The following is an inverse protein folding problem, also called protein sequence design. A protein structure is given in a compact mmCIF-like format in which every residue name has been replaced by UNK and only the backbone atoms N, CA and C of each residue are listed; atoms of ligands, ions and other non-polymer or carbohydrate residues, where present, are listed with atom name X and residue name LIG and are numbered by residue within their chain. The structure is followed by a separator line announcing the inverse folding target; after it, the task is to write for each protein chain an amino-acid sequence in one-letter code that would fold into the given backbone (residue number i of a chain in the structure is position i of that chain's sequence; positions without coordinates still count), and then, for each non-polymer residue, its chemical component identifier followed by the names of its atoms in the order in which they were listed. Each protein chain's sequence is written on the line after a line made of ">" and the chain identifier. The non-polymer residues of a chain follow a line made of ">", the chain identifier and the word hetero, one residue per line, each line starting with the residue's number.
data_IF_155847502782
#
_entry.id   IF_155847502782
#
_cell.length_a   1.000
_cell.length_b   1.000
_cell.length_c   1.000
_cell.angle_alpha   90.00
_cell.angle_beta   90.00
_cell.angle_gamma   90.00
#
_symmetry.space_group_name_H-M   'P 1'
#
loop_
_entity.id
_entity.type
_entity.pdbx_description
1 polymer ?
#
# COMPACT_ATOMS: atom_id res chain seq x y z
N UNK A 1 12.07 2.49 -19.24
CA UNK A 1 12.20 2.87 -17.59
C UNK A 1 11.63 2.18 -16.65
N UNK A 2 10.38 2.59 -17.06
CA UNK A 2 9.20 1.51 -15.89
C UNK A 2 9.03 0.19 -16.36
N UNK A 3 9.42 -0.53 -17.10
CA UNK A 3 9.25 -2.23 -17.57
C UNK A 3 10.30 -2.66 -16.89
N UNK A 4 11.31 -2.17 -17.22
CA UNK A 4 12.55 -2.31 -16.15
C UNK A 4 12.30 -2.38 -14.35
N UNK A 5 11.94 -1.38 -14.29
CA UNK A 5 11.41 -1.11 -12.49
C UNK A 5 10.33 -2.14 -12.42
N UNK A 6 9.63 -2.43 -13.08
CA UNK A 6 8.29 -3.40 -12.79
C UNK A 6 8.93 -4.85 -13.00
N UNK A 7 9.94 -5.14 -13.63
CA UNK A 7 10.54 -6.58 -13.74
C UNK A 7 11.44 -6.41 -12.76
N UNK A 8 12.14 -5.74 -12.35
CA UNK A 8 12.88 -5.74 -10.48
C UNK A 8 12.35 -6.19 -9.61
N UNK A 9 10.83 -5.50 -9.66
CA UNK A 9 9.84 -5.55 -8.53
C UNK A 9 9.33 -7.30 -8.78
N UNK A 10 9.04 -7.63 -9.85
CA UNK A 10 8.96 -9.20 -9.88
C UNK A 10 10.11 -10.21 -9.65
N UNK A 11 11.33 -9.98 -9.86
CA UNK A 11 12.32 -10.52 -9.81
C UNK A 11 12.87 -10.73 -8.04
N UNK A 12 12.58 -9.64 -7.56
CA UNK A 12 12.40 -9.61 -5.99
C UNK A 12 11.19 -9.69 -4.63
N UNK A 13 10.19 -10.19 -5.51
CA UNK A 13 8.91 -10.77 -4.98
C UNK A 13 9.15 -11.23 -4.09
N UNK A 14 9.92 -12.46 -4.06
CA UNK A 14 9.86 -13.55 -2.37
C UNK A 14 10.27 -12.18 -1.38
N UNK A 15 11.53 -11.63 -1.81
CA UNK A 15 12.43 -11.29 -0.63
C UNK A 15 11.43 -9.46 -0.37
N UNK A 16 10.87 -9.13 -1.01
CA UNK A 16 10.04 -8.06 -0.61
C UNK A 16 8.88 -8.81 0.59
N UNK A 17 8.15 -9.99 -0.08
CA UNK A 17 7.17 -10.21 0.58
C UNK A 17 7.49 -11.44 2.50
N UNK A 18 8.45 -11.82 2.33
CA UNK A 18 8.93 -11.73 3.26
C UNK A 18 9.56 -10.52 4.13
N UNK A 19 10.28 -9.87 3.63
CA UNK A 19 10.63 -8.28 4.78
C UNK A 19 9.04 -7.77 5.19
N UNK A 20 7.96 -7.95 4.09
CA UNK A 20 6.70 -6.94 4.49
C UNK A 20 5.57 -8.09 5.80
N UNK A 21 6.02 -9.53 5.29
CA UNK A 21 5.13 -10.62 6.48
C UNK A 21 6.21 -10.07 7.71
N UNK A 22 7.58 -10.01 7.54
CA UNK A 22 8.21 -9.64 8.92
C UNK A 22 7.77 -8.75 9.69
N UNK A 23 7.63 -7.45 8.90
CA UNK A 23 7.41 -5.88 9.73
C UNK A 23 5.87 -6.19 10.18
N UNK A 24 4.69 -6.69 9.66
CA UNK A 24 3.66 -6.90 9.94
C UNK A 24 3.60 -7.70 11.16
N UNK A 25 4.43 -8.20 11.03
CA UNK A 25 3.88 -9.27 12.34
C UNK A 25 4.62 -8.88 13.76
N UNK A 26 5.94 -7.70 13.57
CA UNK A 26 6.48 -6.89 14.10
C UNK A 26 5.72 -5.91 15.13
N UNK A 27 4.86 -5.25 13.99
CA UNK A 27 3.69 -4.05 14.79
C UNK A 27 2.14 -4.66 13.81
N UNK A 28 1.54 -5.64 14.13
CA UNK A 28 0.51 -5.60 13.63
C UNK A 28 -0.53 -4.80 13.90
N UNK A 29 -1.23 -4.64 12.50
CA UNK A 29 -2.50 -3.89 12.59
C UNK A 29 -4.16 -3.78 13.95
N UNK A 30 -3.48 -2.46 14.78
CA UNK A 30 -4.96 -2.70 15.45
C UNK A 30 -6.23 -2.41 15.73
N UNK A 31 -6.70 -3.47 13.95
CA UNK A 31 -7.74 -3.21 13.80
C UNK A 31 -8.18 -4.77 13.81
N UNK A 32 -9.77 -4.74 14.41
CA UNK A 32 -10.45 -6.09 14.48
C UNK A 32 -10.56 -6.59 13.02
N UNK A 33 -10.44 -6.07 11.95
CA UNK A 33 -10.83 -6.06 10.71
C UNK A 33 -9.32 -6.51 10.25
N UNK A 34 -8.17 -6.35 10.40
CA UNK A 34 -6.94 -6.79 10.70
C UNK A 34 -6.46 -8.62 10.88
N UNK A 35 -6.96 -9.07 10.30
CA UNK A 35 -6.26 -10.72 10.02
C UNK A 35 -5.44 -10.76 9.07
N UNK A 36 -4.45 -10.95 10.00
CA UNK A 36 -2.67 -10.94 9.42
C UNK A 36 -2.52 -11.89 8.11
N UNK A 37 -3.33 -13.17 8.40
CA UNK A 37 -3.42 -14.42 7.28
C UNK A 37 -3.86 -13.79 6.05
N UNK A 38 -5.11 -12.88 5.93
CA UNK A 38 -6.18 -12.24 4.78
C UNK A 38 -5.55 -11.16 4.23
N UNK A 39 -4.13 -10.57 5.13
CA UNK A 39 -3.32 -9.48 4.39
C UNK A 39 -2.27 -10.15 3.90
N UNK A 40 -1.48 -11.42 4.20
CA UNK A 40 -0.53 -12.34 3.45
C UNK A 40 -1.20 -12.95 2.07
N UNK A 41 -2.44 -13.17 2.08
CA UNK A 41 -3.00 -13.62 0.83
C UNK A 41 -2.93 -12.36 0.31
N UNK A 42 -3.43 -11.40 0.73
CA UNK A 42 -3.61 -10.19 -0.34
C UNK A 42 -2.21 -9.60 -1.25
N UNK A 43 -0.86 -9.76 -0.56
CA UNK A 43 0.16 -9.25 -1.29
C UNK A 43 0.12 -10.05 -2.63
N UNK A 44 -0.08 -11.00 -3.41
CA UNK A 44 0.50 -11.18 -4.41
C UNK A 44 -0.76 -10.55 -5.05
N UNK A 45 -1.82 -10.00 -5.18
CA UNK A 45 -2.75 -9.20 -5.83
C UNK A 45 -2.18 -7.89 -5.61
N UNK A 46 -2.13 -7.48 -4.15
CA UNK A 46 -1.20 -6.25 -4.32
C UNK A 46 -0.01 -5.91 -5.34
N UNK A 47 0.97 -7.04 -5.33
CA UNK A 47 1.98 -6.75 -6.28
C UNK A 47 1.65 -6.67 -7.43
N UNK A 48 0.53 -7.58 -7.94
CA UNK A 48 -0.04 -8.01 -9.23
C UNK A 48 -0.43 -6.41 -9.79
N UNK A 49 -0.97 -5.64 -9.08
CA UNK A 49 -1.72 -4.57 -9.59
C UNK A 49 -0.19 -3.35 -8.93
N UNK A 50 0.42 -3.29 -8.50
CA UNK A 50 1.48 -2.70 -8.95
C UNK A 50 2.25 -2.53 -9.77
N UNK A 51 2.59 -4.06 -9.94
CA UNK A 51 3.46 -3.97 -11.58
C UNK A 51 2.25 -3.30 -12.76
N UNK A 52 0.85 -4.01 -12.54
CA UNK A 52 0.15 -3.22 -13.45
C UNK A 52 -0.11 -1.84 -14.17
N UNK A 53 0.35 -1.33 -12.45
CA UNK A 53 0.76 0.19 -12.39
C UNK A 53 1.51 0.90 -13.43
N UNK A 54 2.83 -0.06 -12.86
CA UNK A 54 3.81 0.41 -13.87
C UNK A 54 4.44 0.14 -14.85
N UNK A 55 3.52 -0.57 -15.44
CA UNK A 55 3.23 -0.86 -17.20
C UNK A 55 2.21 0.00 -18.07
N UNK A 56 1.33 0.59 -16.60
CA UNK A 56 0.15 1.23 -17.50
C UNK A 56 0.20 2.81 -17.61
N UNK A 57 -0.03 3.20 -19.27
CA UNK A 57 0.20 4.13 -19.51
C UNK A 57 -0.66 5.41 -18.67
N UNK A 58 -2.13 4.92 -18.36
CA UNK A 58 -2.97 5.22 -17.76
C UNK A 58 -2.57 6.05 -16.64
N UNK A 59 -1.89 5.51 -15.64
CA UNK A 59 -1.80 5.47 -14.59
C UNK A 59 -0.55 6.86 -13.96
N UNK A 60 0.16 7.11 -15.24
CA UNK A 60 1.32 7.69 -15.79
C UNK A 60 0.71 9.03 -15.48
N UNK A 61 -0.49 9.39 -16.44
CA UNK A 61 -1.50 10.42 -16.55
C UNK A 61 -1.98 10.50 -15.28
N UNK A 62 -2.49 9.83 -13.99
CA UNK A 62 -3.31 9.74 -12.97
C UNK A 62 -2.29 10.24 -11.65
N UNK A 63 -0.88 10.06 -12.26
CA UNK A 63 0.54 10.83 -10.93
C UNK A 63 1.02 11.86 -11.49
N UNK A 64 0.00 12.70 -12.47
CA UNK A 64 0.53 14.22 -12.74
C UNK A 64 0.02 15.13 -11.74
N UNK A 65 -1.07 14.47 -10.82
CA UNK A 65 -1.15 15.12 -9.22
C UNK A 65 -0.07 14.56 -8.23
N UNK A 66 0.59 14.98 -6.92
CA UNK A 66 1.22 14.52 -6.17
C UNK A 66 0.42 13.74 -5.43
N UNK A 67 0.74 12.31 -4.91
CA UNK A 67 -0.10 11.62 -4.33
C UNK A 67 0.14 12.16 -2.46
N UNK A 68 -1.35 11.42 -1.69
CA UNK A 68 -1.02 12.03 -0.69
C UNK A 68 0.17 10.87 0.26
N UNK A 69 0.80 12.13 1.75
CA UNK A 69 1.87 11.43 2.46
C UNK A 69 1.22 10.85 2.92
N UNK A 70 1.53 10.00 3.97
CA UNK A 70 0.99 8.62 4.87
C UNK A 70 0.39 9.42 5.86
N UNK A 71 0.52 10.61 6.23
CA UNK A 71 -0.04 11.42 7.22
C UNK A 71 -1.34 11.90 7.16
N UNK A 72 -1.63 12.18 5.68
CA UNK A 72 -2.66 12.84 5.13
C UNK A 72 -3.53 11.10 4.50
N UNK A 73 -3.30 10.46 4.27
CA UNK A 73 -4.02 9.31 4.14
C UNK A 73 -4.62 8.30 5.05
N UNK A 74 -3.70 8.93 6.60
CA UNK A 74 -4.14 8.31 7.93
C UNK A 74 -6.05 9.64 8.49
N UNK A 75 -5.33 10.42 7.77
CA UNK A 75 -6.32 11.72 8.34
C UNK A 75 -7.58 10.64 7.76
N UNK A 76 -7.81 10.76 6.49
CA UNK A 76 -8.41 10.05 5.67
C UNK A 76 -9.84 9.28 6.03
N UNK A 77 -9.39 8.10 6.43
CA UNK A 77 -9.39 6.93 8.09
C UNK A 77 -10.08 7.77 9.46
N UNK A 78 -11.39 7.93 8.93
CA UNK A 78 -11.60 9.22 10.87
C UNK A 78 -11.69 8.18 11.80
N UNK A 79 -12.36 6.41 11.41
CA UNK A 79 -12.29 5.51 12.63
C UNK A 79 -10.86 4.78 13.06
N UNK A 80 -9.86 5.00 12.30
CA UNK A 80 -9.00 4.76 12.68
C UNK A 80 -8.39 2.46 13.23
N UNK A 81 -9.50 2.73 11.89
CA UNK A 81 -9.39 0.68 12.29
C UNK A 81 -9.55 0.45 10.57
N UNK A 82 -8.81 1.26 9.76
CA UNK A 82 -8.52 0.35 8.38
C UNK A 82 -7.50 -0.09 7.92
N UNK A 83 -7.27 -1.23 7.91
CA UNK A 83 -5.64 -2.12 8.72
C UNK A 83 -5.20 -2.28 7.28
N UNK A 84 -5.23 -1.06 6.02
CA UNK A 84 -4.73 -0.76 4.67
C UNK A 84 -3.71 0.20 4.86
N UNK A 85 -3.88 0.97 5.84
CA UNK A 85 -3.09 2.41 6.55
C UNK A 85 -1.60 1.34 6.75
N UNK A 86 -1.65 0.35 7.99
CA UNK A 86 -0.44 -0.33 7.73
C UNK A 86 0.10 -1.14 7.41
N UNK A 87 -0.70 -1.81 6.18
CA UNK A 87 -0.31 -2.42 5.41
C UNK A 87 0.54 -2.24 4.22
N UNK A 88 0.05 -0.83 3.86
CA UNK A 88 1.00 -0.26 2.71
C UNK A 88 1.72 0.46 3.60
N UNK A 89 1.75 0.87 4.34
CA UNK A 89 3.29 2.15 4.68
C UNK A 89 4.44 0.98 5.08
N UNK A 90 3.61 -0.34 5.88
CA UNK A 90 4.70 -1.41 5.72
C UNK A 90 4.87 -1.53 4.67
N UNK A 91 4.34 -2.36 3.81
CA UNK A 91 4.78 -2.37 2.15
C UNK A 91 6.03 -1.54 1.72
N UNK A 92 5.66 -0.14 2.00
CA UNK A 92 6.44 0.91 1.31
C UNK A 92 7.97 0.50 1.48
N UNK A 93 8.04 0.50 3.23
CA UNK A 93 8.92 -0.05 4.14
C UNK A 93 10.09 -1.39 3.47
N UNK A 94 9.14 -2.56 3.17
CA UNK A 94 9.67 -3.58 2.89
C UNK A 94 9.87 -3.40 1.15
N UNK A 95 9.69 -2.44 0.65
CA UNK A 95 9.88 -2.29 -0.80
C UNK A 95 11.44 -1.83 -1.02
N UNK A 96 11.24 -0.82 0.29
CA UNK A 96 13.01 0.02 0.22
C UNK A 96 14.29 -1.11 0.73
N UNK A 97 13.27 -1.95 1.77
CA UNK A 97 14.73 -3.03 2.22
C UNK A 97 14.56 -3.69 0.67
N UNK A 98 13.93 -4.68 0.25
CA UNK A 98 14.10 -5.41 -1.21
C UNK A 98 14.89 -5.23 -1.75
N UNK A 99 14.68 -3.40 -1.98
CA UNK A 99 15.22 -2.67 -3.25
C UNK A 99 16.13 -1.67 -3.04
N UNK A 100 17.73 -1.82 -2.12
CA UNK A 100 18.01 -0.78 -1.43
C UNK A 100 18.98 0.30 -2.68
N UNK A 101 19.25 -0.94 -3.80
CA UNK A 101 20.36 -0.27 -5.08
C UNK A 101 19.69 0.58 -5.89
N UNK A 102 18.08 1.28 -6.03
CA UNK A 102 17.36 2.16 -6.39
C UNK A 102 17.93 3.36 -6.30
N UNK A 103 18.12 4.02 -7.75
CA UNK A 103 18.48 5.91 -7.95
C UNK A 103 17.25 5.87 -7.44
N UNK A 104 17.90 7.29 -7.21
CA UNK A 104 16.26 8.76 -6.83
C UNK A 104 15.20 8.64 -7.56
N UNK A 105 15.44 8.64 -8.77
CA UNK A 105 14.28 8.76 -9.77
C UNK A 105 13.69 7.31 -9.73
N UNK A 106 13.96 6.67 -9.72
CA UNK A 106 13.72 4.63 -9.79
C UNK A 106 12.52 4.82 -8.15
N UNK A 107 13.04 4.99 -7.27
CA UNK A 107 12.50 5.04 -5.88
C UNK A 107 11.10 6.22 -6.07
N UNK A 108 11.82 7.43 -6.13
CA UNK A 108 10.91 8.55 -6.20
C UNK A 108 9.42 8.02 -7.08
N UNK A 109 9.55 7.55 -8.36
CA UNK A 109 8.56 6.94 -8.83
C UNK A 109 7.96 5.89 -8.59
N UNK A 110 8.63 4.51 -8.01
CA UNK A 110 7.72 3.36 -7.42
C UNK A 110 7.31 3.63 -6.20
N UNK A 111 7.77 4.65 -5.23
CA UNK A 111 7.22 5.54 -4.33
C UNK A 111 5.83 5.99 -4.64
N UNK A 112 5.82 7.21 -5.34
CA UNK A 112 4.23 7.76 -5.68
C UNK A 112 3.35 6.99 -6.24
N UNK A 113 3.90 5.16 -7.13
CA UNK A 113 3.34 4.50 -7.30
C UNK A 113 2.15 3.83 -6.56
N UNK A 114 3.06 3.08 -5.35
CA UNK A 114 2.29 2.36 -4.47
C UNK A 114 1.88 3.30 -3.28
N UNK A 115 1.98 4.79 -3.29
CA UNK A 115 1.33 6.25 -2.51
C UNK A 115 -0.33 6.18 -3.59
N UNK A 116 -0.38 5.74 -4.41
CA UNK A 116 -1.32 6.03 -5.91
C UNK A 116 -2.36 4.72 -5.54
N UNK A 117 -1.58 3.79 -5.87
CA UNK A 117 -1.99 2.35 -5.32
C UNK A 117 -3.13 2.28 -3.74
N UNK A 118 -2.21 2.49 -2.82
CA UNK A 118 -2.80 2.61 -1.25
C UNK A 118 -3.59 3.56 -1.27
N UNK A 119 -3.62 4.95 -1.75
CA UNK A 119 -4.52 5.40 -1.70
C UNK A 119 -6.37 5.37 -2.06
N UNK A 120 -6.09 4.57 -3.21
CA UNK A 120 -6.84 4.14 -4.23
C UNK A 120 -7.89 2.84 -3.01
N UNK A 121 -7.15 1.81 -2.47
CA UNK A 121 -7.94 0.59 -1.88
C UNK A 121 -7.89 1.05 -0.47
N UNK A 122 -7.37 1.95 -0.01
CA UNK A 122 -7.72 2.48 1.51
C UNK A 122 -8.71 3.26 1.15
N UNK A 123 -9.05 4.37 0.14
CA UNK A 123 -10.43 4.56 0.39
C UNK A 123 -11.93 3.60 0.18
N UNK A 124 -11.47 2.73 -0.91
CA UNK A 124 -12.54 2.03 -0.94
C UNK A 124 -12.66 1.06 0.12
N UNK A 125 -11.83 0.73 0.84
CA UNK A 125 -12.17 -0.39 1.99
C UNK A 125 -12.53 0.72 3.10
N UNK A 126 -12.10 2.14 3.17
CA UNK A 126 -12.88 3.04 4.08
C UNK A 126 -14.13 3.23 3.73
N UNK A 127 -14.80 3.35 2.60
CA UNK A 127 -16.22 3.42 2.36
C UNK A 127 -17.26 2.28 3.21
N UNK A 128 -16.38 1.01 2.75
CA UNK A 128 -16.98 -0.06 3.75
C UNK A 128 -16.97 -0.09 5.01
N UNK A 129 -15.95 0.31 5.80
CA UNK A 129 -15.31 0.85 7.34
C UNK A 129 -16.60 1.48 7.81
N UNK A 130 -16.45 2.88 7.34
CA UNK A 130 -17.64 3.58 8.17
C UNK A 130 -18.80 3.27 8.14
N UNK A 131 -19.44 2.09 6.98
CA UNK A 131 -20.64 1.82 6.89
C UNK A 131 -20.79 0.84 8.34
N UNK A 132 -19.35 0.17 8.79
CA UNK A 132 -19.77 -0.78 10.21
C UNK A 132 -19.46 0.50 11.54
N UNK A 133 -18.34 1.21 10.93
CA UNK A 133 -18.06 1.62 12.24
C UNK A 133 -18.62 2.68 12.61
N UNK A 134 -18.88 3.69 11.90
CA UNK A 134 -19.57 5.08 11.48
C UNK A 134 -20.76 4.74 12.97
N UNK A 135 -21.75 3.90 13.06
CA UNK A 135 -23.01 4.00 14.00
C UNK A 135 -22.46 3.83 15.19
N UNK A 136 -21.27 3.15 15.80
CA UNK A 136 -20.57 2.94 16.91
C UNK A 136 -19.36 4.16 17.48
N UNK A 137 -19.54 4.75 16.74
CA UNK A 137 -18.68 5.53 16.69
C UNK A 137 -19.05 7.22 16.84
N UNK A 138 -20.49 7.22 16.68
CA UNK A 138 -21.49 8.23 16.50
C UNK A 138 -22.22 8.55 18.15
N UNK A 139 -21.56 10.08 18.54
CA UNK A 139 -22.28 10.11 19.62
C UNK A 139 -24.04 10.19 19.53
N UNK A 140 -24.60 9.48 20.22
CA UNK A 140 -26.93 9.67 19.97
C UNK A 140 -26.60 10.92 21.29
#
# INVERSE_FOLDING_TARGET
>A
MLRQLAALVVSRRRELKAAWKQRLCAAPPKSPLANPEILFHRMNDTLDQLNACLCSHSLRRSLDGAPLQWAELREQCRCGLNPLLDYFETGAAAIATALPDLDEPRKTLLDQTWRVLAQREIALLCSVCCRVCTPALQPH
#
